data_IF_502271756131
#
_entry.id   IF_502271756131
#
_cell.length_a   1.000
_cell.length_b   1.000
_cell.length_c   1.000
_cell.angle_alpha   90.00
_cell.angle_beta   90.00
_cell.angle_gamma   90.00
#
_symmetry.space_group_name_H-M   'P 1'
#
loop_
_entity.id
_entity.type
_entity.pdbx_description
1 polymer ?
#
# COMPACT_ATOMS: atom_id res chain seq x y z
N UNK A 1 -21.09 13.45 9.34
CA UNK A 1 -20.06 12.40 9.72
C UNK A 1 -18.71 12.80 9.74
N UNK A 2 -18.72 12.33 8.03
CA UNK A 2 -17.61 13.16 7.13
C UNK A 2 -17.35 14.56 8.10
N UNK A 3 -17.79 15.46 8.24
CA UNK A 3 -17.69 16.61 8.84
C UNK A 3 -16.75 17.24 9.53
N UNK A 4 -16.98 16.28 10.61
CA UNK A 4 -16.16 15.83 11.73
C UNK A 4 -14.94 15.67 11.82
N UNK A 5 -14.80 14.65 10.76
CA UNK A 5 -13.50 14.11 10.53
C UNK A 5 -12.53 14.78 9.48
N UNK A 6 -12.89 16.23 8.97
CA UNK A 6 -12.07 16.59 7.84
C UNK A 6 -11.83 18.18 8.88
N UNK A 7 -12.95 18.21 9.95
CA UNK A 7 -12.70 19.14 11.10
C UNK A 7 -11.58 18.64 11.98
N UNK A 8 -11.65 17.54 12.09
CA UNK A 8 -9.93 16.86 13.23
C UNK A 8 -8.58 17.14 12.19
N UNK A 9 -8.88 16.45 10.84
CA UNK A 9 -8.12 16.86 9.35
C UNK A 9 -6.89 18.51 9.60
N UNK A 10 -8.26 19.20 9.41
CA UNK A 10 -8.09 20.63 8.94
C UNK A 10 -6.68 21.28 10.70
N UNK A 11 -7.48 20.98 11.49
CA UNK A 11 -6.98 21.09 13.01
C UNK A 11 -5.94 20.45 13.69
N UNK A 12 -5.53 19.47 12.88
CA UNK A 12 -4.53 18.91 13.47
C UNK A 12 -3.57 18.90 14.52
N UNK A 13 -3.06 20.15 13.57
CA UNK A 13 -1.78 20.49 14.03
C UNK A 13 -1.41 21.31 15.28
N UNK A 14 -3.39 22.22 15.30
CA UNK A 14 -3.50 23.08 16.41
C UNK A 14 -3.95 22.23 17.64
N UNK A 15 -4.41 21.26 17.97
CA UNK A 15 -5.10 20.40 18.41
C UNK A 15 -3.65 19.98 19.10
N UNK A 16 -3.07 18.97 18.43
CA UNK A 16 -1.62 18.69 18.54
C UNK A 16 -0.50 19.17 19.77
N UNK A 17 -0.53 20.80 18.68
CA UNK A 17 0.23 21.92 19.52
C UNK A 17 -0.50 22.31 21.50
N UNK A 18 -2.12 22.31 20.94
CA UNK A 18 -2.45 22.51 22.59
C UNK A 18 -2.84 21.22 23.47
N UNK A 19 -2.87 20.47 23.10
CA UNK A 19 -2.56 18.57 23.69
C UNK A 19 -0.69 19.26 24.45
N UNK A 20 0.07 19.18 23.75
CA UNK A 20 1.04 19.49 23.71
C UNK A 20 2.04 20.15 25.06
N UNK A 21 1.00 21.68 24.52
CA UNK A 21 1.14 22.40 25.64
C UNK A 21 0.49 22.50 27.08
N UNK A 22 -0.26 22.07 27.03
CA UNK A 22 -1.12 21.53 27.87
C UNK A 22 -0.47 20.25 29.18
N UNK A 23 -0.11 19.39 28.23
CA UNK A 23 0.54 18.21 28.51
C UNK A 23 1.94 18.72 29.65
N UNK A 24 2.81 19.88 28.51
CA UNK A 24 3.96 20.04 29.26
C UNK A 24 4.25 21.67 30.25
N UNK A 25 2.64 21.91 30.35
CA UNK A 25 2.94 22.55 32.10
C UNK A 25 2.14 21.77 33.16
N UNK A 26 1.29 20.38 32.86
CA UNK A 26 0.94 19.27 33.92
C UNK A 26 2.09 18.90 34.31
N UNK A 27 3.16 18.55 33.17
CA UNK A 27 4.05 17.99 33.52
C UNK A 27 5.52 18.34 34.33
N UNK A 28 5.28 19.54 33.98
CA UNK A 28 5.86 21.21 34.74
C UNK A 28 5.52 20.59 36.41
N UNK A 29 4.03 20.76 36.50
CA UNK A 29 3.42 20.65 37.93
C UNK A 29 3.47 19.63 38.43
N UNK A 30 4.10 18.38 37.74
CA UNK A 30 4.01 16.89 38.39
C UNK A 30 5.65 17.05 39.04
N UNK A 31 6.33 17.21 38.66
CA UNK A 31 7.67 17.80 38.90
C UNK A 31 7.63 18.00 40.27
N UNK A 32 7.57 19.89 39.96
CA UNK A 32 7.10 19.85 41.10
C UNK A 32 6.74 19.52 42.42
N UNK A 33 5.35 19.00 42.23
CA UNK A 33 4.59 18.10 43.55
C UNK A 33 5.75 17.06 43.92
N UNK A 34 6.43 16.46 42.71
CA UNK A 34 7.52 15.30 43.40
C UNK A 34 8.64 14.99 44.18
N UNK A 35 9.10 16.97 43.47
CA UNK A 35 9.86 16.76 44.48
C UNK A 35 9.30 17.06 46.00
N UNK A 36 8.27 17.65 46.14
CA UNK A 36 7.53 17.89 47.34
C UNK A 36 7.62 16.50 47.73
N UNK A 37 7.17 15.76 47.67
CA UNK A 37 7.11 13.90 47.67
C UNK A 37 8.13 13.77 48.77
N UNK A 38 9.24 13.92 47.88
CA UNK A 38 10.61 13.32 48.37
C UNK A 38 11.24 13.94 50.00
N UNK A 39 10.64 14.83 49.87
CA UNK A 39 11.20 16.02 50.98
C UNK A 39 10.27 15.79 52.44
N UNK A 40 9.14 14.93 52.34
CA UNK A 40 8.14 14.94 53.23
C UNK A 40 8.90 13.86 54.03
N UNK A 41 8.86 13.88 55.43
CA UNK A 41 9.87 13.39 56.61
C UNK A 41 8.61 12.67 57.37
N UNK A 42 7.58 13.00 57.56
CA UNK A 42 6.12 11.86 57.95
C UNK A 42 5.32 11.33 57.55
N UNK A 43 4.62 9.84 57.85
CA UNK A 43 3.79 9.46 57.06
C UNK A 43 2.37 10.20 56.70
N UNK A 44 1.74 10.76 57.71
CA UNK A 44 0.95 11.73 57.59
C UNK A 44 0.96 12.42 56.57
N UNK A 45 1.86 13.30 55.78
CA UNK A 45 2.11 14.39 54.83
C UNK A 45 2.36 13.61 53.38
N UNK A 46 3.05 12.25 53.62
CA UNK A 46 3.27 11.13 52.61
C UNK A 46 1.45 10.90 51.80
N UNK A 47 0.11 10.45 52.76
CA UNK A 47 -0.78 10.05 52.57
C UNK A 47 -1.79 11.51 51.54
N UNK A 48 -1.48 12.59 52.12
CA UNK A 48 -2.17 13.94 51.41
C UNK A 48 -1.20 13.87 50.37
N UNK A 49 -0.24 13.88 49.77
CA UNK A 49 0.59 13.81 48.60
C UNK A 49 0.57 12.99 47.49
N UNK A 50 0.19 11.90 47.58
CA UNK A 50 -0.51 10.76 46.97
C UNK A 50 -1.64 11.41 46.20
N UNK A 51 -2.96 12.12 47.22
CA UNK A 51 -3.95 11.91 45.91
C UNK A 51 -3.71 13.07 45.40
N UNK A 52 -2.93 14.03 45.12
CA UNK A 52 -2.35 15.00 43.99
C UNK A 52 -1.56 14.48 42.70
N UNK A 53 -0.56 13.36 43.20
CA UNK A 53 -0.27 12.94 42.49
C UNK A 53 -1.13 12.12 41.63
N UNK A 54 -1.91 11.56 42.13
CA UNK A 54 -2.60 10.43 41.34
C UNK A 54 -3.82 11.13 40.27
N UNK A 55 -4.16 12.30 40.98
CA UNK A 55 -4.76 13.32 40.44
C UNK A 55 -4.26 14.30 39.38
N UNK A 56 -3.29 14.42 39.08
CA UNK A 56 -1.71 14.89 38.07
C UNK A 56 -1.51 13.86 36.79
N UNK A 57 -1.56 12.46 37.79
CA UNK A 57 -1.46 11.42 36.66
C UNK A 57 -2.80 11.13 35.71
N UNK A 58 -3.63 11.42 35.90
CA UNK A 58 -5.31 11.15 35.84
C UNK A 58 -5.24 12.02 34.41
N UNK A 59 -4.82 13.26 35.10
CA UNK A 59 -5.04 13.90 33.47
C UNK A 59 -3.95 14.19 32.59
N UNK A 60 -2.75 13.94 32.98
CA UNK A 60 -2.22 13.32 31.62
C UNK A 60 -2.20 12.06 30.50
N UNK A 61 -2.64 11.37 31.45
CA UNK A 61 -3.26 9.62 30.54
C UNK A 61 -4.22 10.31 30.01
N UNK A 62 -5.35 11.22 30.73
CA UNK A 62 -6.17 11.78 29.34
C UNK A 62 -5.98 11.75 28.42
N UNK A 63 -5.08 13.34 28.47
CA UNK A 63 -4.69 13.75 27.39
C UNK A 63 -4.05 12.48 26.41
N UNK A 64 -2.97 12.40 27.10
CA UNK A 64 -2.25 11.40 26.17
C UNK A 64 -3.59 10.09 25.47
N UNK A 65 -4.74 9.62 26.36
CA UNK A 65 -5.81 9.74 25.39
C UNK A 65 -6.89 9.60 24.57
N UNK A 66 -6.65 10.93 24.64
CA UNK A 66 -6.99 12.25 24.03
C UNK A 66 -6.20 12.21 21.80
N UNK A 67 -5.02 12.02 22.84
CA UNK A 67 -3.93 12.35 21.27
C UNK A 67 -4.14 11.09 20.43
N UNK A 68 -3.84 9.60 21.22
CA UNK A 68 -4.08 8.63 20.52
C UNK A 68 -5.36 8.37 19.93
N UNK A 69 -6.77 8.09 20.21
CA UNK A 69 -7.74 8.97 19.62
C UNK A 69 -7.40 9.63 18.66
N UNK A 70 -7.43 10.82 18.52
CA UNK A 70 -6.96 11.85 17.34
C UNK A 70 -5.78 11.11 16.14
N UNK A 71 -4.88 10.36 16.90
CA UNK A 71 -4.22 9.91 15.41
C UNK A 71 -4.56 8.55 15.16
N UNK A 72 -5.43 7.91 15.74
CA UNK A 72 -5.95 7.02 15.33
C UNK A 72 -7.66 7.53 14.34
N UNK A 73 -8.01 8.11 14.66
CA UNK A 73 -8.94 9.20 13.69
C UNK A 73 -8.19 9.52 12.52
N UNK A 74 -7.59 10.11 12.27
CA UNK A 74 -6.54 10.81 11.55
C UNK A 74 -6.26 9.49 10.47
N UNK A 75 -5.35 8.54 10.87
CA UNK A 75 -4.37 8.00 10.41
C UNK A 75 -5.16 6.57 9.60
N UNK A 76 -6.27 5.90 10.21
CA UNK A 76 -7.15 4.43 10.23
C UNK A 76 -8.02 5.31 9.52
N UNK A 77 -9.32 6.40 9.99
CA UNK A 77 -10.47 6.24 9.92
C UNK A 77 -10.82 7.23 8.50
N UNK A 78 -9.78 8.41 8.63
CA UNK A 78 -9.71 9.23 7.63
C UNK A 78 -9.73 9.11 5.99
N UNK A 79 -8.39 7.98 6.03
CA UNK A 79 -8.48 7.34 4.58
C UNK A 79 -9.23 6.23 3.83
N UNK A 80 -9.92 5.51 4.45
CA UNK A 80 -11.24 4.40 5.09
C UNK A 80 -12.58 5.60 3.87
N UNK A 81 -12.57 6.68 3.71
CA UNK A 81 -13.92 7.28 3.66
C UNK A 81 -12.72 7.98 2.62
N UNK A 82 -13.60 7.57 1.36
CA UNK A 82 -13.62 8.12 -0.05
C UNK A 82 -13.60 9.05 -0.38
N UNK A 83 -14.50 9.73 -0.09
CA UNK A 83 -14.80 11.32 -0.19
C UNK A 83 -14.09 12.34 0.18
N UNK A 84 -13.12 12.05 0.57
CA UNK A 84 -12.06 12.79 2.01
C UNK A 84 -10.88 13.76 0.56
N UNK A 85 -10.85 13.47 -0.45
CA UNK A 85 -10.17 14.21 -1.29
C UNK A 85 -10.12 14.18 -3.09
N UNK A 86 -10.85 14.93 -3.33
CA UNK A 86 -11.11 15.10 -4.86
C UNK A 86 -9.92 15.68 -5.32
N UNK A 87 -8.67 14.92 -5.30
CA UNK A 87 -7.38 15.08 -6.12
C UNK A 87 -8.37 14.92 -7.43
N UNK A 88 -8.10 16.61 -8.02
CA UNK A 88 -8.16 16.32 -9.48
C UNK A 88 -7.53 15.60 -10.47
N UNK A 89 -7.91 14.32 -10.85
CA UNK A 89 -7.49 13.18 -11.68
C UNK A 89 -7.40 13.97 -13.12
N UNK A 90 -6.24 14.22 -13.53
CA UNK A 90 -6.45 15.40 -14.76
C UNK A 90 -6.66 13.72 -15.88
N UNK A 91 -7.82 14.33 -16.35
CA UNK A 91 -8.61 13.40 -17.46
C UNK A 91 -7.54 13.64 -18.75
N UNK A 92 -6.99 12.96 -18.89
CA UNK A 92 -5.95 12.50 -20.13
C UNK A 92 -7.00 12.83 -21.36
N UNK A 93 -7.46 13.78 -21.83
CA UNK A 93 -8.53 14.13 -23.22
C UNK A 93 -7.55 12.61 -24.31
N UNK A 94 -8.22 11.84 -24.11
CA UNK A 94 -7.72 10.59 -25.14
C UNK A 94 -8.06 11.27 -26.64
N UNK A 95 -8.70 12.40 -27.09
CA UNK A 95 -9.07 12.85 -28.08
C UNK A 95 -8.12 13.37 -29.12
N UNK A 96 -7.18 13.75 -28.18
CA UNK A 96 -6.03 14.57 -28.94
C UNK A 96 -5.08 13.83 -29.79
N UNK A 97 -5.50 13.83 -30.94
CA UNK A 97 -5.01 13.40 -32.39
C UNK A 97 -4.07 13.99 -32.71
N UNK A 98 -2.43 13.36 -32.66
CA UNK A 98 -1.41 14.14 -33.26
C UNK A 98 -1.79 14.35 -34.78
N UNK A 99 -1.64 15.22 -35.15
CA UNK A 99 -1.69 15.68 -36.67
C UNK A 99 -0.09 15.21 -37.61
N UNK A 100 0.08 14.47 -37.48
CA UNK A 100 1.24 13.99 -38.63
C UNK A 100 1.04 14.47 -39.87
N UNK A 101 1.92 15.47 -40.19
CA UNK A 101 1.88 16.08 -41.22
C UNK A 101 3.20 15.36 -42.27
N UNK A 102 2.49 14.24 -43.15
CA UNK A 102 3.53 13.56 -44.07
C UNK A 102 3.88 14.06 -45.22
N UNK A 103 4.95 14.51 -45.61
CA UNK A 103 5.28 15.08 -46.96
C UNK A 103 5.31 13.97 -47.97
N UNK A 104 4.64 13.94 -49.43
CA UNK A 104 4.38 12.85 -50.15
C UNK A 104 5.86 12.52 -50.99
N UNK A 105 7.00 12.69 -50.55
CA UNK A 105 7.95 12.20 -52.02
C UNK A 105 8.89 11.02 -51.64
N UNK A 106 8.85 9.88 -50.76
CA UNK A 106 9.78 8.77 -51.02
C UNK A 106 8.46 7.38 -51.58
N UNK A 107 8.89 7.45 -52.66
CA UNK A 107 7.97 6.33 -53.08
C UNK A 107 8.80 4.93 -53.53
N UNK A 108 8.51 3.54 -53.04
CA UNK A 108 8.16 2.41 -53.76
C UNK A 108 10.28 1.88 -53.67
N UNK A 109 10.56 1.37 -52.53
CA UNK A 109 11.20 0.20 -52.76
C UNK A 109 11.95 -0.31 -51.86
N UNK A 110 11.31 -1.30 -50.94
CA UNK A 110 11.85 -2.77 -50.33
C UNK A 110 10.83 -3.51 -49.82
N UNK A 111 10.82 -4.09 -50.47
CA UNK A 111 9.94 -5.77 -49.96
C UNK A 111 11.44 -6.60 -50.27
N UNK A 112 11.66 -6.60 -48.78
CA UNK A 112 12.76 -7.50 -48.43
C UNK A 112 12.39 -7.78 -46.98
N UNK A 113 11.55 -9.22 -46.88
CA UNK A 113 11.82 -9.65 -45.36
C UNK A 113 12.76 -9.35 -43.92
N UNK A 114 11.71 -8.75 -42.86
CA UNK A 114 12.57 -9.07 -41.59
C UNK A 114 11.62 -9.47 -40.87
N UNK A 115 11.59 -10.15 -40.47
CA UNK A 115 10.48 -11.10 -39.74
C UNK A 115 10.17 -10.32 -38.56
N UNK A 116 8.82 -10.58 -38.41
CA UNK A 116 7.68 -9.88 -37.37
C UNK A 116 7.88 -10.22 -36.17
N UNK A 117 8.75 -8.80 -35.05
CA UNK A 117 8.62 -8.80 -33.98
C UNK A 117 7.28 -8.75 -33.62
N UNK A 118 6.60 -9.82 -33.24
CA UNK A 118 5.23 -9.77 -32.61
C UNK A 118 5.70 -8.88 -31.24
N UNK A 119 4.92 -7.72 -31.40
CA UNK A 119 4.60 -6.93 -30.03
C UNK A 119 3.42 -7.08 -29.40
N UNK A 120 3.51 -8.21 -29.15
CA UNK A 120 2.48 -9.13 -28.22
C UNK A 120 2.42 -8.17 -26.68
N UNK A 121 1.74 -7.67 -27.04
CA UNK A 121 0.30 -7.36 -25.98
C UNK A 121 1.73 -7.00 -24.23
N UNK A 122 2.25 -5.85 -23.93
CA UNK A 122 2.71 -5.32 -23.05
C UNK A 122 1.59 -5.39 -21.72
N UNK A 123 1.32 -6.64 -21.13
CA UNK A 123 1.16 -6.25 -19.68
C UNK A 123 1.26 -5.29 -19.04
N UNK A 124 0.23 -4.44 -18.45
CA UNK A 124 0.44 -3.36 -17.22
C UNK A 124 1.63 -3.86 -16.73
N UNK A 125 2.52 -2.81 -16.29
CA UNK A 125 3.58 -2.69 -15.67
C UNK A 125 4.88 -3.90 -15.85
N UNK A 126 4.40 -4.55 -17.19
CA UNK A 126 5.62 -5.62 -17.11
C UNK A 126 6.87 -5.22 -18.03
N UNK A 127 7.89 -5.07 -16.98
CA UNK A 127 9.11 -4.58 -17.37
C UNK A 127 10.15 -5.88 -18.19
N UNK A 128 10.75 -5.82 -19.01
CA UNK A 128 11.41 -7.09 -19.28
C UNK A 128 12.79 -6.87 -18.74
N UNK A 129 13.18 -8.28 -18.23
CA UNK A 129 14.40 -8.23 -17.52
C UNK A 129 14.36 -7.29 -15.89
N UNK A 130 13.73 -6.93 -15.41
CA UNK A 130 13.54 -5.90 -14.42
C UNK A 130 12.23 -6.87 -13.54
N UNK A 131 10.95 -6.61 -13.90
CA UNK A 131 9.40 -6.81 -13.34
C UNK A 131 8.53 -7.59 -14.53
N UNK A 132 9.14 -9.21 -14.83
CA UNK A 132 8.11 -9.72 -15.28
C UNK A 132 7.87 -11.29 -15.11
N UNK A 133 6.71 -11.20 -15.50
CA UNK A 133 6.03 -13.02 -15.31
C UNK A 133 5.95 -13.27 -16.72
N UNK A 134 7.05 -14.84 -16.31
CA UNK A 134 7.01 -15.68 -17.74
C UNK A 134 6.03 -16.75 -17.74
N UNK A 135 5.72 -17.34 -16.46
CA UNK A 135 4.87 -18.21 -16.99
C UNK A 135 3.94 -18.26 -15.23
N UNK A 136 2.74 -18.32 -15.74
CA UNK A 136 1.48 -18.46 -16.48
C UNK A 136 1.67 -17.35 -18.35
N UNK A 137 1.43 -17.65 -18.66
CA UNK A 137 1.13 -16.98 -19.94
C UNK A 137 0.22 -16.24 -20.20
N UNK A 138 0.10 -14.64 -20.84
CA UNK A 138 -1.31 -14.33 -21.06
C UNK A 138 -2.56 -14.83 -21.40
N UNK A 139 -3.59 -15.52 -20.82
CA UNK A 139 -4.79 -16.36 -21.97
C UNK A 139 -4.56 -17.31 -21.06
N UNK A 140 -3.41 -17.91 -20.39
CA UNK A 140 -3.27 -19.53 -20.02
C UNK A 140 -4.05 -20.39 -19.45
N UNK A 141 -4.74 -21.40 -19.80
CA UNK A 141 -5.70 -22.03 -19.15
C UNK A 141 -4.69 -22.58 -17.84
N UNK A 142 -5.03 -23.00 -16.88
CA UNK A 142 -4.42 -23.37 -15.71
C UNK A 142 -5.25 -24.01 -14.59
N UNK A 143 -4.62 -25.32 -14.23
CA UNK A 143 -5.44 -26.07 -12.89
C UNK A 143 -4.49 -26.17 -12.05
N UNK A 144 -4.84 -27.24 -10.41
CA UNK A 144 -4.21 -27.49 -9.43
C UNK A 144 -2.94 -26.90 -9.16
N UNK A 145 -1.45 -26.90 -9.28
CA UNK A 145 -0.75 -26.20 -8.22
C UNK A 145 0.12 -26.06 -9.48
N UNK A 146 -0.29 -24.89 -9.35
CA UNK A 146 0.58 -23.89 -10.48
C UNK A 146 2.32 -23.03 -10.23
N UNK A 147 3.02 -23.06 -11.12
CA UNK A 147 4.51 -23.08 -10.77
C UNK A 147 4.87 -21.27 -11.63
N UNK A 148 4.63 -20.08 -10.48
CA UNK A 148 5.10 -18.36 -11.28
C UNK A 148 6.50 -18.68 -11.26
N UNK A 149 6.84 -18.58 -12.40
CA UNK A 149 7.80 -17.68 -12.87
C UNK A 149 8.32 -17.19 -13.27
N UNK A 150 9.40 -15.96 -13.44
CA UNK A 150 9.95 -14.68 -14.22
C UNK A 150 11.09 -14.25 -13.28
N UNK A 151 10.89 -12.77 -13.56
CA UNK A 151 12.42 -12.07 -13.41
C UNK A 151 11.86 -10.83 -12.26
N UNK A 152 12.49 -10.49 -11.11
CA UNK A 152 12.18 -9.65 -10.21
C UNK A 152 13.68 -9.11 -10.16
N UNK A 153 14.42 -7.98 -10.26
CA UNK A 153 15.36 -7.63 -10.06
C UNK A 153 15.01 -6.25 -10.46
N UNK A 154 14.98 -5.33 -8.94
CA UNK A 154 14.59 -4.21 -9.13
C UNK A 154 15.98 -3.30 -8.09
N UNK A 155 16.31 -2.26 -8.30
CA UNK A 155 17.02 -1.25 -7.71
C UNK A 155 16.66 -1.54 -6.10
N UNK A 156 16.88 -1.08 -5.28
CA UNK A 156 16.70 -1.24 -3.59
C UNK A 156 15.77 -2.46 -3.52
N UNK A 157 15.71 -3.51 -3.95
CA UNK A 157 14.79 -4.29 -3.91
C UNK A 157 14.69 -4.77 -2.18
N UNK A 158 13.27 -4.74 -1.87
CA UNK A 158 12.94 -5.44 -0.52
C UNK A 158 12.26 -6.81 -0.85
N UNK A 159 11.02 -6.78 -1.02
CA UNK A 159 10.39 -7.76 -1.06
C UNK A 159 9.10 -7.77 -2.83
N UNK A 160 9.38 -9.06 -3.16
CA UNK A 160 7.78 -9.00 -4.10
C UNK A 160 6.68 -9.65 -3.26
N UNK A 161 5.67 -9.51 -3.73
CA UNK A 161 4.20 -10.34 -3.34
C UNK A 161 3.80 -10.73 -5.11
N UNK A 162 2.41 -12.06 -4.88
CA UNK A 162 1.68 -12.57 -5.87
C UNK A 162 0.25 -11.56 -5.03
N UNK A 163 -0.46 -10.99 -6.20
CA UNK A 163 -1.52 -11.42 -5.61
C UNK A 163 -2.57 -11.52 -7.32
N UNK A 164 -4.19 -11.78 -6.90
CA UNK A 164 -4.83 -12.32 -7.54
C UNK A 164 -6.18 -11.35 -7.48
N UNK A 165 -6.74 -11.62 -8.37
CA UNK A 165 -8.94 -10.81 -8.46
C UNK A 165 -8.66 -11.30 -9.21
N UNK A 166 -9.97 -11.78 -9.48
CA UNK A 166 -11.45 -11.84 -10.50
C UNK A 166 -11.72 -10.77 -11.34
N UNK A 167 -11.26 -11.23 -12.59
CA UNK A 167 -11.56 -9.96 -13.56
C UNK A 167 -12.99 -9.14 -13.46
N UNK A 168 -12.49 -7.96 -13.50
CA UNK A 168 -13.61 -6.86 -13.08
C UNK A 168 -13.87 -6.61 -11.63
N UNK A 169 -13.23 -6.70 -10.76
CA UNK A 169 -13.39 -6.98 -9.87
C UNK A 169 -11.54 -5.96 -8.85
N UNK A 170 -11.75 -5.37 -8.15
CA UNK A 170 -10.56 -3.93 -7.59
C UNK A 170 -10.30 -4.95 -6.39
N UNK A 171 -11.00 -5.97 -6.43
CA UNK A 171 -10.05 -7.10 -4.96
C UNK A 171 -9.18 -7.81 -4.96
N UNK A 172 -8.06 -7.50 -4.42
CA UNK A 172 -6.95 -8.15 -5.09
C UNK A 172 -6.14 -9.52 -3.23
N UNK A 173 -6.35 -10.57 -3.65
CA UNK A 173 -5.78 -11.69 -2.22
C UNK A 173 -4.32 -11.81 -3.14
N UNK A 174 -3.34 -11.81 -1.70
CA UNK A 174 -2.56 -12.16 -1.57
C UNK A 174 -1.96 -13.32 -1.37
N UNK A 175 -1.21 -14.38 -2.18
CA UNK A 175 -1.19 -15.66 -2.31
C UNK A 175 0.37 -16.24 -1.52
N UNK A 176 1.57 -15.13 -1.94
CA UNK A 176 2.80 -15.51 -1.74
C UNK A 176 3.44 -14.78 -1.08
N UNK A 177 4.59 -14.33 -0.42
CA UNK A 177 5.60 -13.50 -0.75
C UNK A 177 6.68 -13.61 -1.14
N UNK A 178 7.78 -13.13 -1.36
CA UNK A 178 9.47 -13.94 -1.11
C UNK A 178 10.57 -12.65 -0.90
N UNK A 179 11.26 -12.56 -1.03
CA UNK A 179 12.47 -11.72 -0.45
C UNK A 179 13.81 -11.80 -0.84
N UNK A 180 14.00 -12.07 -2.21
CA UNK A 180 14.95 -12.53 -3.04
C UNK A 180 14.69 -11.95 -4.46
N UNK A 181 16.06 -11.71 -4.59
CA UNK A 181 16.17 -11.23 -6.03
C UNK A 181 16.26 -12.58 -7.01
N UNK A 182 15.25 -12.54 -8.09
CA UNK A 182 15.44 -13.39 -8.89
C UNK A 182 15.54 -13.48 -10.37
N UNK A 183 15.66 -14.36 -11.03
CA UNK A 183 16.09 -13.98 -12.63
C UNK A 183 15.97 -14.99 -13.99
N UNK A 184 14.69 -14.98 -14.42
CA UNK A 184 14.22 -15.85 -15.10
C UNK A 184 13.84 -17.40 -14.86
N UNK A 185 13.47 -17.09 -13.65
CA UNK A 185 13.35 -18.51 -12.61
C UNK A 185 11.96 -18.41 -11.56
N UNK A 186 12.33 -19.88 -10.92
CA UNK A 186 10.83 -19.75 -9.86
C UNK A 186 10.60 -18.92 -9.35
N UNK A 187 9.30 -17.87 -9.49
CA UNK A 187 8.94 -17.14 -7.74
C UNK A 187 7.98 -17.58 -6.96
N UNK A 188 7.62 -18.52 -7.21
CA UNK A 188 6.52 -19.05 -5.86
C UNK A 188 5.62 -20.25 -6.91
N UNK A 189 4.64 -20.67 -6.04
CA UNK A 189 3.57 -21.47 -6.58
C UNK A 189 2.19 -21.11 -5.93
N UNK A 190 1.50 -21.09 -6.80
CA UNK A 190 -0.36 -21.16 -6.66
C UNK A 190 -0.99 -22.26 -6.80
N UNK A 191 -1.72 -22.48 -5.87
CA UNK A 191 -2.75 -23.29 -5.63
C UNK A 191 -4.03 -22.96 -6.19
N UNK A 192 -4.95 -23.49 -7.39
CA UNK A 192 -5.87 -23.04 -7.70
C UNK A 192 -6.93 -24.21 -7.35
N UNK A 193 -6.97 -25.37 -6.64
CA UNK A 193 -7.74 -26.19 -6.66
C UNK A 193 -8.93 -25.77 -5.75
N UNK A 194 -8.62 -24.77 -4.88
CA UNK A 194 -9.65 -24.10 -3.93
C UNK A 194 -10.39 -23.09 -4.80
N UNK A 195 -10.09 -22.43 -5.79
CA UNK A 195 -10.58 -21.71 -6.61
C UNK A 195 -11.86 -21.71 -7.78
N UNK A 196 -12.69 -20.71 -7.22
CA UNK A 196 -13.71 -20.93 -8.35
C UNK A 196 -13.31 -21.01 -9.98
N UNK A 197 -13.73 -21.39 -11.23
CA UNK A 197 -13.19 -21.83 -12.22
C UNK A 197 -13.64 -20.55 -13.01
N UNK A 198 -13.12 -19.20 -13.97
CA UNK A 198 -13.19 -18.29 -13.92
C UNK A 198 -11.87 -17.66 -14.62
N UNK A 199 -11.95 -16.59 -15.02
CA UNK A 199 -10.85 -16.00 -15.55
C UNK A 199 -10.34 -14.84 -14.59
N UNK A 200 -9.11 -15.14 -14.26
CA UNK A 200 -8.44 -14.33 -12.77
C UNK A 200 -7.00 -13.00 -13.55
N UNK A 201 -6.90 -12.62 -12.45
CA UNK A 201 -5.40 -11.69 -13.09
C UNK A 201 -4.82 -11.98 -12.06
N UNK A 202 -3.47 -12.13 -12.68
CA UNK A 202 -2.38 -12.47 -11.80
C UNK A 202 -1.37 -11.48 -11.94
N UNK A 203 -0.93 -10.49 -10.48
CA UNK A 203 0.12 -9.38 -10.49
C UNK A 203 1.05 -9.63 -9.74
N UNK A 204 2.30 -8.95 -9.61
CA UNK A 204 3.57 -9.48 -9.43
C UNK A 204 3.54 -8.01 -8.60
N UNK A 205 3.50 -7.30 -7.58
CA UNK A 205 3.98 -6.53 -6.84
C UNK A 205 5.23 -6.62 -6.38
N UNK A 206 5.81 -5.68 -6.52
CA UNK A 206 7.46 -5.36 -6.16
C UNK A 206 7.72 -4.32 -5.26
N UNK A 207 8.16 -4.34 -4.28
CA UNK A 207 8.35 -3.36 -3.26
C UNK A 207 9.84 -3.24 -2.60
N UNK A 208 10.42 -1.86 -2.50
CA UNK A 208 11.66 -1.68 -2.15
C UNK A 208 11.72 -1.44 -0.43
N UNK A 209 12.87 -1.10 -0.10
CA UNK A 209 13.19 -0.94 1.59
C UNK A 209 12.77 0.24 1.42
N UNK A 210 12.30 1.13 0.79
CA UNK A 210 11.66 2.80 1.50
C UNK A 210 10.07 2.38 1.47
N UNK A 211 9.70 1.09 1.38
CA UNK A 211 8.20 0.88 1.47
C UNK A 211 7.78 1.42 0.12
N UNK A 212 8.07 2.22 -1.30
CA UNK A 212 7.52 2.31 -2.62
C UNK A 212 7.22 1.00 -3.57
N UNK A 213 6.36 1.28 -3.91
CA UNK A 213 5.63 0.28 -4.80
C UNK A 213 5.77 0.30 -6.24
N UNK A 214 6.29 -0.54 -6.97
CA UNK A 214 6.26 -0.30 -8.31
C UNK A 214 5.08 -0.59 -9.12
N UNK A 215 4.87 -0.26 -10.53
CA UNK A 215 3.55 -0.17 -11.16
C UNK A 215 3.99 -2.03 -11.09
N UNK A 216 2.77 -2.92 -10.79
CA UNK A 216 2.83 -4.15 -11.10
C UNK A 216 2.24 -4.72 -12.16
N UNK A 217 3.19 -5.59 -12.81
CA UNK A 217 2.45 -6.57 -13.69
C UNK A 217 2.03 -7.71 -13.45
N UNK A 218 1.19 -7.51 -14.62
CA UNK A 218 -0.25 -8.23 -14.43
C UNK A 218 -0.16 -8.99 -16.11
N UNK A 219 -0.73 -10.03 -15.06
CA UNK A 219 -0.88 -11.10 -16.24
C UNK A 219 -2.75 -12.20 -15.93
N UNK A 220 -3.68 -12.06 -17.27
CA UNK A 220 -4.61 -12.62 -16.86
C UNK A 220 -4.83 -14.18 -17.47
N UNK A 221 -5.07 -14.76 -16.75
CA UNK A 221 -5.12 -16.18 -16.90
C UNK A 221 -7.12 -16.80 -16.59
N UNK A 222 -7.22 -18.09 -17.24
CA UNK A 222 -8.52 -18.97 -16.75
C UNK A 222 -8.34 -20.08 -15.85
N UNK A 223 -8.77 -20.33 -14.96
CA UNK A 223 -8.71 -21.18 -13.83
C UNK A 223 -9.68 -22.12 -14.21
N UNK A 224 -9.46 -23.34 -14.68
CA UNK A 224 -10.29 -24.58 -14.93
C UNK A 224 -10.77 -25.00 -13.59
N UNK A 225 -11.80 -25.84 -13.93
CA UNK A 225 -12.83 -27.02 -12.73
C UNK A 225 -11.24 -27.83 -12.55
N UNK A 226 -11.03 -27.98 -11.29
CA UNK A 226 -10.37 -29.62 -10.78
C UNK A 226 -10.98 -30.35 -11.34
N UNK A 227 -9.89 -31.99 -12.20
CA UNK A 227 -10.47 -32.82 -12.55
C UNK A 227 -10.96 -33.71 -11.50
N UNK A 228 -12.43 -34.39 -12.22
CA UNK A 228 -13.02 -35.12 -10.72
C UNK A 228 -12.20 -36.40 -11.61
N UNK A 229 -11.81 -36.74 -9.71
CA UNK A 229 -11.32 -38.04 -9.74
C UNK A 229 -12.21 -39.13 -9.83
#
# INVERSE_FOLDING_TARGET
MAEILFFFKDYEVIIYLGLGLLAAWQVQKFIVSWQGVQAAAFGLEWESAQGQLNRAAGILVFLLICGVVEFGLVTFVLPAYPDADPLATPTADLLATPTITIPPEAALSQVEETTSVEEASTSAGCIPEEVLITSPEEGASISGVVEIRGTVDVTNFGFYKFEISQVGTDSWLTIQAGEEIVQKDKLGTWDTSHLEPGNYNLRLVVVDNEGAHREPCVVSVYVESPPEE
#
